data_IF_200585202809
#
_entry.id   IF_200585202809
#
_cell.length_a   1.000
_cell.length_b   1.000
_cell.length_c   1.000
_cell.angle_alpha   90.00
_cell.angle_beta   90.00
_cell.angle_gamma   90.00
#
_symmetry.space_group_name_H-M   'P 1'
#
loop_
_entity.id
_entity.type
_entity.pdbx_description
1 polymer ?
#
# COMPACT_ATOMS: atom_id res chain seq x y z
N UNK A 1 -30.33 3.43 -4.32
CA UNK A 1 -30.35 4.68 -4.31
C UNK A 1 -30.04 5.69 -2.84
N UNK A 2 -30.62 4.99 -1.81
CA UNK A 2 -30.07 5.20 -0.31
C UNK A 2 -28.19 4.97 -0.33
N UNK A 3 -27.84 3.90 -0.62
CA UNK A 3 -26.28 3.62 -0.65
C UNK A 3 -25.68 4.90 -1.48
N UNK A 4 -26.32 5.41 -2.81
CA UNK A 4 -25.89 6.15 -3.44
C UNK A 4 -25.80 7.64 -3.18
N UNK A 5 -26.61 7.85 -1.97
CA UNK A 5 -27.06 8.95 -0.82
C UNK A 5 -26.10 9.15 0.02
N UNK A 6 -25.70 7.75 0.57
CA UNK A 6 -24.40 7.88 1.49
C UNK A 6 -23.27 7.68 1.14
N UNK A 7 -22.89 7.37 -0.18
CA UNK A 7 -21.36 7.56 -0.76
C UNK A 7 -21.40 8.59 -1.24
N UNK A 8 -22.54 9.33 -1.65
CA UNK A 8 -22.30 10.97 -1.99
C UNK A 8 -21.91 12.07 -1.06
N UNK A 9 -22.19 11.69 0.17
CA UNK A 9 -21.74 12.10 1.61
C UNK A 9 -20.36 12.25 2.10
N UNK A 10 -19.73 10.95 1.60
CA UNK A 10 -18.53 10.51 1.70
C UNK A 10 -17.10 11.03 1.09
N UNK A 11 -16.64 12.33 2.03
CA UNK A 11 -15.19 12.17 1.03
C UNK A 11 -14.23 12.28 1.80
N UNK A 12 -13.11 11.52 1.09
CA UNK A 12 -12.21 11.72 1.84
C UNK A 12 -11.04 11.62 0.74
N UNK A 13 -9.13 11.53 0.61
CA UNK A 13 -8.77 11.36 -0.21
C UNK A 13 -8.18 10.47 -0.56
N UNK A 14 -8.41 9.11 0.25
CA UNK A 14 -8.72 7.64 -0.42
C UNK A 14 -9.36 7.07 -0.66
N UNK A 15 -10.81 8.20 -1.17
CA UNK A 15 -11.54 6.91 -1.67
C UNK A 15 -11.84 7.78 -2.85
N UNK A 16 -12.14 6.92 -3.62
CA UNK A 16 -12.66 7.64 -4.66
C UNK A 16 -14.25 8.72 -5.02
N UNK A 17 -14.09 9.92 -5.96
CA UNK A 17 -14.87 10.77 -5.43
C UNK A 17 -15.69 10.43 -6.31
N UNK A 18 -17.27 10.45 -6.03
CA UNK A 18 -18.25 10.00 -6.38
C UNK A 18 -18.20 11.71 -7.20
N UNK A 19 -19.27 11.32 -8.84
CA UNK A 19 -19.24 12.39 -9.81
C UNK A 19 -20.80 12.35 -9.52
N UNK A 20 -21.56 11.29 -9.82
CA UNK A 20 -22.65 10.87 -10.16
C UNK A 20 -23.41 9.93 -9.95
N UNK A 21 -24.82 9.35 -10.11
CA UNK A 21 -25.47 8.63 -10.57
C UNK A 21 -26.27 8.74 -12.07
N UNK A 22 -26.59 7.63 -12.76
CA UNK A 22 -27.65 7.38 -13.62
C UNK A 22 -28.54 6.18 -13.07
N UNK A 23 -29.77 6.08 -13.29
CA UNK A 23 -30.63 4.74 -12.99
C UNK A 23 -30.65 3.85 -14.64
N UNK A 24 -31.44 4.64 -15.31
CA UNK A 24 -31.92 4.66 -16.71
C UNK A 24 -31.07 5.05 -18.17
N UNK A 25 -30.63 3.66 -18.94
CA UNK A 25 -31.83 2.23 -19.09
C UNK A 25 -30.46 2.04 -17.94
N UNK A 26 -29.58 2.11 -17.72
CA UNK A 26 -28.65 1.13 -16.67
C UNK A 26 -28.37 1.42 -15.48
N UNK A 27 -28.20 1.35 -14.60
CA UNK A 27 -27.56 1.99 -13.10
C UNK A 27 -26.01 2.07 -13.42
N UNK A 28 -25.63 3.24 -13.68
CA UNK A 28 -24.26 3.32 -13.59
C UNK A 28 -23.71 4.65 -12.86
N UNK A 29 -22.87 4.36 -12.62
CA UNK A 29 -22.01 5.32 -11.36
C UNK A 29 -20.71 5.60 -12.14
N UNK A 30 -20.58 6.95 -11.70
CA UNK A 30 -19.84 7.87 -12.31
C UNK A 30 -18.46 8.48 -11.37
N UNK A 31 -17.14 8.17 -11.40
CA UNK A 31 -16.56 8.49 -10.31
C UNK A 31 -15.67 9.38 -10.61
N UNK A 32 -14.32 10.07 -10.50
CA UNK A 32 -13.50 10.53 -10.71
C UNK A 32 -12.24 9.21 -11.26
N UNK A 33 -11.66 10.03 -12.47
CA UNK A 33 -10.85 8.64 -13.42
C UNK A 33 -9.62 8.90 -12.70
N UNK A 34 -9.26 7.57 -12.61
CA UNK A 34 -7.40 6.85 -11.93
C UNK A 34 -7.46 6.49 -13.00
N UNK A 35 -5.78 6.98 -13.46
CA UNK A 35 -5.10 6.14 -14.34
C UNK A 35 -3.77 5.71 -13.91
N UNK A 36 -3.64 5.65 -12.73
CA UNK A 36 -2.65 4.84 -11.93
C UNK A 36 -2.49 3.56 -12.22
N UNK A 37 -3.49 3.05 -13.07
CA UNK A 37 -3.72 1.35 -12.88
C UNK A 37 -4.54 0.67 -10.99
N UNK A 38 -4.95 -0.90 -11.05
CA UNK A 38 -4.75 -1.07 -9.99
C UNK A 38 -3.52 -1.82 -9.36
N UNK A 39 -3.99 -2.11 -8.21
CA UNK A 39 -2.91 -2.04 -6.97
C UNK A 39 -2.55 -3.59 -7.79
N UNK A 40 -3.45 -4.52 -7.73
CA UNK A 40 -3.03 -5.97 -8.96
C UNK A 40 -2.25 -5.81 -9.87
N UNK A 41 -2.22 -5.04 -11.11
CA UNK A 41 -1.40 -4.47 -11.78
C UNK A 41 -0.23 -4.05 -11.13
N UNK A 42 0.00 -3.01 -10.43
CA UNK A 42 1.31 -2.46 -9.99
C UNK A 42 2.28 -3.49 -9.26
N UNK A 43 1.25 -4.33 -8.43
CA UNK A 43 2.10 -5.40 -7.98
C UNK A 43 2.81 -6.71 -9.16
N UNK A 44 1.82 -7.10 -9.95
CA UNK A 44 2.34 -7.65 -10.95
C UNK A 44 3.72 -7.36 -11.77
N UNK A 45 3.74 -6.20 -12.11
CA UNK A 45 4.30 -5.40 -12.73
C UNK A 45 6.35 -4.97 -12.21
N UNK A 46 5.88 -5.43 -10.99
CA UNK A 46 7.01 -5.29 -10.02
C UNK A 46 7.64 -6.97 -9.68
N UNK A 47 6.97 -7.43 -10.62
CA UNK A 47 7.64 -9.46 -10.88
C UNK A 47 9.52 -9.11 -11.49
N UNK A 48 10.09 -9.86 -10.68
CA UNK A 48 10.32 -10.98 -9.85
C UNK A 48 10.54 -10.43 -8.25
N UNK A 49 10.57 -8.73 -8.08
CA UNK A 49 10.82 -8.22 -6.97
C UNK A 49 9.62 -8.21 -6.07
N UNK A 50 9.69 -7.60 -4.92
CA UNK A 50 8.37 -7.50 -4.69
C UNK A 50 8.35 -5.77 -4.28
N UNK A 51 7.39 -4.81 -3.84
CA UNK A 51 7.14 -3.15 -3.30
C UNK A 51 8.18 -3.13 -2.18
N UNK A 52 8.66 -2.05 -2.44
CA UNK A 52 9.64 -1.64 -1.47
C UNK A 52 8.53 -1.20 -0.17
N UNK A 53 9.33 -1.51 1.36
CA UNK A 53 8.85 -1.30 2.51
C UNK A 53 7.75 -0.32 3.00
N UNK A 54 8.31 0.84 2.82
CA UNK A 54 7.73 2.31 2.67
C UNK A 54 6.42 2.13 1.91
N UNK A 55 6.51 2.09 0.50
CA UNK A 55 5.51 2.22 -0.20
C UNK A 55 4.35 1.36 0.00
N UNK A 56 4.88 -0.13 1.00
CA UNK A 56 3.73 -0.81 1.29
C UNK A 56 3.10 -0.77 2.18
N UNK A 57 3.92 0.15 3.29
CA UNK A 57 3.18 0.19 4.53
C UNK A 57 2.04 1.78 4.27
N UNK A 58 2.61 2.46 3.31
CA UNK A 58 2.06 3.66 2.84
C UNK A 58 1.23 3.29 2.41
N UNK A 59 0.45 2.50 1.45
CA UNK A 59 -0.22 1.59 0.54
C UNK A 59 -1.49 1.10 1.48
N UNK A 60 -0.62 0.49 2.63
CA UNK A 60 -2.00 -0.07 3.54
C UNK A 60 -2.27 1.11 4.62
N UNK A 61 -1.47 2.01 5.06
CA UNK A 61 -2.34 3.46 5.71
C UNK A 61 -3.34 3.90 4.72
N UNK A 62 -2.80 4.27 3.50
CA UNK A 62 -4.31 5.03 2.42
C UNK A 62 -5.20 3.77 3.05
N UNK A 63 -4.94 2.51 2.50
CA UNK A 63 -6.61 1.32 2.79
C UNK A 63 -7.06 1.93 4.26
N UNK A 64 -6.36 1.56 5.10
CA UNK A 64 -6.71 1.75 6.42
C UNK A 64 -7.60 3.03 6.99
N UNK A 65 -7.11 4.03 6.29
CA UNK A 65 -7.62 5.57 6.07
C UNK A 65 -9.09 5.73 5.25
N UNK A 66 -9.01 4.57 3.92
CA UNK A 66 -10.20 4.77 3.48
C UNK A 66 -11.36 3.53 3.89
N UNK A 67 -10.60 2.97 4.82
CA UNK A 67 -11.81 2.35 5.51
C UNK A 67 -12.46 2.67 6.75
N UNK A 68 -11.42 3.22 7.77
CA UNK A 68 -12.26 3.99 8.77
C UNK A 68 -12.81 5.04 8.30
N UNK A 69 -12.92 6.04 7.40
CA UNK A 69 -13.83 7.03 7.00
C UNK A 69 -14.84 6.36 6.60
N UNK A 70 -15.30 5.01 6.07
CA UNK A 70 -16.03 4.50 5.67
C UNK A 70 -16.84 3.91 6.58
N UNK A 71 -16.31 3.21 7.64
CA UNK A 71 -16.95 2.88 8.77
C UNK A 71 -17.53 3.71 10.14
N UNK A 72 -16.79 4.96 10.03
CA UNK A 72 -17.06 6.34 10.46
C UNK A 72 -18.70 6.69 10.09
N UNK A 73 -18.89 6.24 8.98
CA UNK A 73 -20.08 7.11 8.53
C UNK A 73 -21.13 5.59 8.01
N UNK A 74 -20.95 4.30 9.08
CA UNK A 74 -21.63 3.13 8.99
C UNK A 74 -21.96 2.57 7.58
N UNK A 75 -20.71 2.81 6.82
CA UNK A 75 -20.70 1.80 5.26
C UNK A 75 -19.65 0.52 5.65
N UNK A 76 -20.31 -0.14 5.09
CA UNK A 76 -19.57 -1.48 5.31
C UNK A 76 -18.84 -1.88 3.19
N UNK A 77 -17.64 -2.18 3.44
CA UNK A 77 -17.18 -1.85 2.06
C UNK A 77 -17.31 -3.55 1.28
N UNK A 78 -17.36 -4.97 1.83
CA UNK A 78 -17.74 -6.08 1.68
C UNK A 78 -16.78 -6.32 0.15
N UNK A 79 -16.33 -5.66 -0.19
CA UNK A 79 -15.09 -6.55 -1.72
C UNK A 79 -13.71 -5.30 -1.20
N UNK A 80 -13.10 -5.96 -0.14
CA UNK A 80 -11.88 -5.04 0.17
C UNK A 80 -10.89 -5.82 -1.09
N UNK A 81 -10.75 -5.96 -2.03
CA UNK A 81 -9.19 -6.45 -2.93
C UNK A 81 -8.31 -5.96 -3.92
N UNK A 82 -7.04 -6.14 -4.26
CA UNK A 82 -6.00 -5.53 -4.63
C UNK A 82 -7.04 -4.89 -6.11
N UNK A 83 -7.80 -5.61 -6.51
CA UNK A 83 -8.41 -5.11 -8.22
C UNK A 83 -9.00 -3.90 -7.67
N UNK A 84 -9.73 -3.86 -6.30
CA UNK A 84 -10.95 -2.42 -6.17
C UNK A 84 -9.59 -1.37 -5.68
N UNK A 85 -8.67 -1.10 -5.79
CA UNK A 85 -7.50 -0.42 -5.08
C UNK A 85 -6.71 -0.21 -6.21
N UNK A 86 -6.99 1.57 -6.54
CA UNK A 86 -6.47 2.00 -7.49
C UNK A 86 -5.66 3.26 -7.23
N UNK A 87 -4.44 3.70 -8.30
CA UNK A 87 -3.64 4.27 -8.44
C UNK A 87 -3.99 5.26 -8.74
N UNK A 88 -3.35 6.71 -7.81
CA UNK A 88 -3.23 7.90 -8.99
C UNK A 88 -2.21 8.00 -9.53
N UNK A 89 -1.96 9.18 -10.95
CA UNK A 89 -1.45 9.21 -11.82
C UNK A 89 -0.09 8.87 -11.76
N UNK A 90 0.70 9.63 -10.59
CA UNK A 90 1.95 9.61 -10.10
C UNK A 90 2.27 8.54 -8.97
N UNK A 91 1.43 7.24 -9.27
CA UNK A 91 1.58 6.00 -8.34
C UNK A 91 1.56 6.30 -6.97
N UNK A 92 1.57 7.75 -6.05
CA UNK A 92 2.28 7.61 -4.44
C UNK A 92 0.55 7.43 -3.91
N UNK A 93 -0.41 7.62 -4.30
CA UNK A 93 -1.26 7.57 -3.34
C UNK A 93 -2.40 6.61 -3.78
N UNK A 94 -2.63 5.60 -2.78
CA UNK A 94 -4.03 4.68 -3.55
C UNK A 94 -5.24 4.96 -3.03
N UNK A 95 -6.33 4.82 -3.55
CA UNK A 95 -7.99 5.23 -3.66
C UNK A 95 -8.95 4.06 -3.65
N UNK A 96 -9.52 3.43 -2.63
CA UNK A 96 -10.78 2.60 -2.77
C UNK A 96 -11.63 3.25 -3.88
N UNK A 97 -11.88 2.36 -4.94
CA UNK A 97 -12.69 1.92 -5.98
C UNK A 97 -13.98 1.35 -5.39
N UNK A 98 -14.99 0.79 -6.42
CA UNK A 98 -16.02 0.31 -6.23
C UNK A 98 -17.09 -0.16 -5.07
N UNK A 99 -18.52 0.52 -4.98
CA UNK A 99 -18.68 0.40 -3.78
C UNK A 99 -19.87 -0.15 -4.47
N UNK A 100 -19.80 -1.33 -5.45
CA UNK A 100 -21.17 -2.06 -5.90
C UNK A 100 -21.84 -2.83 -4.76
N UNK A 101 -20.82 -3.44 -3.81
CA UNK A 101 -21.44 -4.28 -2.60
C UNK A 101 -21.40 -3.52 -1.69
N UNK A 102 -21.08 -2.43 -1.71
CA UNK A 102 -21.06 -1.25 0.01
C UNK A 102 -22.43 -1.25 0.55
N UNK A 103 -22.62 -1.62 1.54
CA UNK A 103 -24.27 -1.33 2.23
C UNK A 103 -23.80 -0.45 3.80
N UNK A 104 -25.11 0.09 4.36
CA UNK A 104 -24.97 0.75 5.73
C UNK A 104 -25.50 -0.45 6.43
N UNK A 105 -24.87 -0.07 7.37
CA UNK A 105 -24.92 -0.85 9.14
C UNK A 105 -25.97 -0.91 10.06
N UNK A 106 -27.05 -1.53 9.21
CA UNK A 106 -28.26 -1.48 9.61
C UNK A 106 -28.59 -2.10 10.97
N UNK A 107 -28.64 -1.61 11.98
CA UNK A 107 -28.95 -1.49 13.48
C UNK A 107 -30.23 -2.02 14.21
N UNK A 108 -30.70 -2.58 12.95
CA UNK A 108 -32.12 -3.70 12.95
C UNK A 108 -31.49 -5.50 12.36
N UNK A 109 -30.18 -5.65 12.21
CA UNK A 109 -30.13 -6.90 11.44
C UNK A 109 -29.17 -7.54 13.07
N UNK A 110 -30.19 -7.43 14.28
CA UNK A 110 -30.29 -8.48 15.46
C UNK A 110 -30.57 -9.80 14.96
N UNK A 111 -29.95 -10.62 15.09
CA UNK A 111 -30.36 -11.99 15.67
C UNK A 111 -30.45 -13.18 14.27
N UNK A 112 -29.79 -12.72 12.92
CA UNK A 112 -30.23 -13.87 12.28
C UNK A 112 -28.48 -14.29 11.78
N UNK A 113 -27.99 -15.56 12.34
CA UNK A 113 -27.09 -15.95 11.77
C UNK A 113 -26.37 -16.08 10.48
N UNK A 114 -26.98 -15.41 9.31
CA UNK A 114 -26.61 -15.69 8.17
C UNK A 114 -26.07 -14.32 7.39
N UNK A 115 -26.43 -13.19 7.55
CA UNK A 115 -26.80 -11.89 6.97
C UNK A 115 -25.61 -11.30 7.57
N UNK A 116 -24.63 -11.03 9.10
CA UNK A 116 -23.63 -10.23 9.20
C UNK A 116 -22.91 -11.05 10.48
N UNK A 117 -21.88 -10.25 10.49
CA UNK A 117 -21.42 -10.43 11.68
C UNK A 117 -20.35 -11.91 11.65
N UNK A 118 -19.68 -12.15 10.60
CA UNK A 118 -18.63 -13.28 10.57
C UNK A 118 -17.17 -12.88 9.17
N UNK A 119 -17.38 -11.73 8.46
CA UNK A 119 -17.63 -12.13 7.08
C UNK A 119 -16.33 -11.61 5.95
N UNK A 120 -15.08 -11.02 7.14
CA UNK A 120 -13.84 -10.44 6.58
C UNK A 120 -12.50 -11.34 6.63
N UNK A 121 -12.64 -12.90 6.71
CA UNK A 121 -11.23 -13.55 7.23
C UNK A 121 -11.34 -14.30 5.52
N UNK A 122 -10.23 -14.06 4.95
CA UNK A 122 -9.70 -15.32 4.49
C UNK A 122 -9.49 -17.10 5.43
N UNK A 123 -10.00 -17.80 5.29
CA UNK A 123 -9.77 -18.76 6.12
C UNK A 123 -8.34 -19.10 6.50
N UNK A 124 -7.66 -19.49 7.59
CA UNK A 124 -6.70 -19.78 8.00
C UNK A 124 -5.55 -20.37 7.42
N UNK A 125 -6.39 -21.80 6.85
CA UNK A 125 -5.49 -22.65 5.18
C UNK A 125 -5.19 -21.62 4.22
N UNK A 126 -5.30 -20.16 3.87
CA UNK A 126 -5.26 -19.20 2.75
C UNK A 126 -4.29 -17.87 3.48
N UNK A 127 -3.77 -17.96 4.60
CA UNK A 127 -3.29 -16.99 5.50
C UNK A 127 -1.72 -16.96 4.88
N UNK A 128 -1.00 -16.05 4.43
CA UNK A 128 0.81 -16.19 4.27
C UNK A 128 1.06 -16.13 5.32
N UNK A 129 2.27 -17.07 5.20
CA UNK A 129 3.50 -16.92 6.43
C UNK A 129 4.05 -16.10 6.80
N UNK A 130 4.09 -15.54 8.26
CA UNK A 130 4.85 -14.55 8.88
C UNK A 130 6.10 -14.85 9.01
N UNK A 131 6.92 -16.06 8.87
CA UNK A 131 8.35 -16.15 9.46
C UNK A 131 9.41 -15.23 8.89
N UNK A 132 8.59 -14.55 7.68
CA UNK A 132 9.98 -13.65 6.97
C UNK A 132 9.62 -12.40 7.37
N UNK A 133 9.12 -12.15 8.23
CA UNK A 133 8.43 -10.21 8.61
C UNK A 133 9.09 -9.78 10.00
N UNK A 134 9.31 -8.43 10.01
CA UNK A 134 9.56 -8.09 11.01
C UNK A 134 8.63 -7.81 12.10
N UNK A 135 9.22 -8.44 13.46
CA UNK A 135 8.27 -8.61 14.88
C UNK A 135 7.05 -7.53 14.73
N UNK A 136 6.98 -6.39 14.70
CA UNK A 136 5.71 -5.47 14.38
C UNK A 136 4.86 -5.89 13.68
N UNK A 137 5.71 -5.58 12.71
CA UNK A 137 4.74 -6.41 11.40
C UNK A 137 3.65 -7.27 11.36
N UNK A 138 4.60 -8.44 12.10
CA UNK A 138 3.92 -9.91 12.49
C UNK A 138 2.80 -9.70 13.17
N UNK A 139 3.06 -8.84 14.82
CA UNK A 139 2.25 -8.78 15.46
C UNK A 139 0.79 -7.83 14.74
N UNK A 140 1.09 -6.97 14.03
CA UNK A 140 -0.11 -6.07 13.03
C UNK A 140 -0.98 -6.77 12.75
N UNK A 141 -0.31 -7.83 11.76
CA UNK A 141 -0.91 -9.09 10.75
C UNK A 141 -1.84 -10.14 11.37
N UNK A 142 -1.20 -10.51 12.42
CA UNK A 142 -1.55 -11.70 13.74
C UNK A 142 -2.89 -11.15 14.21
N UNK A 143 -2.70 -9.93 15.04
CA UNK A 143 -3.89 -9.29 15.79
C UNK A 143 -5.34 -8.62 14.09
N UNK A 144 -5.01 -8.49 13.24
CA UNK A 144 -6.08 -8.49 11.87
C UNK A 144 -6.41 -10.00 12.03
N UNK A 145 -5.93 -10.85 12.25
CA UNK A 145 -6.34 -12.43 11.75
C UNK A 145 -6.59 -13.28 13.03
N UNK A 146 -7.39 -12.28 14.38
CA UNK A 146 -7.17 -13.24 15.13
C UNK A 146 -9.43 -13.89 15.03
N UNK A 147 -9.55 -15.24 14.93
CA UNK A 147 -10.28 -16.14 15.05
C UNK A 147 -11.61 -15.11 15.14
N UNK A 148 -12.03 -14.89 16.82
CA UNK A 148 -12.99 -13.97 17.12
C UNK A 148 -12.49 -12.50 16.68
N UNK A 149 -13.91 -12.18 15.88
CA UNK A 149 -13.95 -10.71 15.56
C UNK A 149 -13.87 -9.39 16.36
N UNK A 150 -14.73 -9.96 17.51
CA UNK A 150 -14.21 -8.34 18.57
C UNK A 150 -13.10 -8.68 19.42
N UNK A 151 -12.59 -9.27 19.05
CA UNK A 151 -10.35 -9.45 19.13
C UNK A 151 -9.74 -8.71 18.06
N UNK A 152 -10.29 -8.14 16.75
CA UNK A 152 -9.69 -7.66 16.05
C UNK A 152 -9.07 -5.86 15.94
N UNK A 153 -7.93 -5.45 15.91
CA UNK A 153 -8.22 -3.90 16.26
C UNK A 153 -9.16 -3.22 15.01
N UNK A 154 -9.86 -2.23 15.51
CA UNK A 154 -10.46 -1.40 14.20
C UNK A 154 -9.68 -0.51 13.66
N UNK A 155 -9.92 0.08 12.87
CA UNK A 155 -8.94 0.83 11.67
C UNK A 155 -8.55 1.73 12.04
N UNK A 156 -8.93 2.46 13.03
CA UNK A 156 -8.31 3.82 13.79
C UNK A 156 -7.03 3.06 14.54
N UNK A 157 -7.20 2.02 15.38
CA UNK A 157 -6.00 0.70 16.23
C UNK A 157 -4.97 0.54 14.89
N UNK A 158 -5.10 0.11 13.78
CA UNK A 158 -4.63 -0.57 12.65
C UNK A 158 -3.86 0.69 12.12
N UNK A 159 -3.95 2.12 11.81
CA UNK A 159 -3.25 3.05 11.26
C UNK A 159 -2.49 3.63 12.47
N UNK A 160 -2.90 3.74 13.74
CA UNK A 160 -1.95 3.45 15.01
C UNK A 160 -0.73 2.79 14.76
N UNK A 161 -0.92 1.44 14.86
CA UNK A 161 0.45 0.47 14.84
C UNK A 161 0.88 0.56 13.71
N UNK A 162 0.29 0.72 12.42
CA UNK A 162 1.03 1.06 10.92
C UNK A 162 2.15 2.40 11.53
N UNK A 163 1.65 3.75 11.65
CA UNK A 163 2.73 4.85 11.86
C UNK A 163 3.61 4.55 13.06
N UNK A 164 3.04 3.77 14.28
CA UNK A 164 4.18 3.56 14.93
C UNK A 164 5.26 2.66 14.29
N UNK A 165 5.04 1.69 13.46
CA UNK A 165 5.97 0.57 12.51
C UNK A 165 6.51 1.55 11.80
N UNK A 166 5.77 2.56 11.07
CA UNK A 166 6.62 3.58 9.99
C UNK A 166 7.44 4.46 10.44
N UNK A 167 7.62 5.06 11.90
CA UNK A 167 8.43 5.72 12.20
C UNK A 167 9.44 4.87 13.12
N UNK A 168 9.84 3.54 13.46
CA UNK A 168 10.67 2.61 13.40
C UNK A 168 11.81 2.21 12.40
N UNK A 169 11.07 1.80 11.58
CA UNK A 169 11.42 1.42 9.81
C UNK A 169 12.10 3.06 9.28
N UNK A 170 11.55 4.58 9.24
CA UNK A 170 12.20 5.67 8.84
C UNK A 170 13.74 5.66 9.88
N UNK A 171 14.53 5.72 8.44
CA UNK A 171 15.96 6.28 9.21
C UNK A 171 15.94 7.79 10.38
N UNK A 172 16.25 7.38 11.53
CA UNK A 172 16.40 9.21 12.68
C UNK A 172 16.92 10.12 11.81
N UNK A 173 16.81 11.11 11.18
CA UNK A 173 16.99 12.08 10.76
C UNK A 173 18.22 12.77 11.64
N UNK A 174 19.70 12.20 11.02
CA UNK A 174 21.07 12.22 11.43
C UNK A 174 20.86 13.86 11.84
N UNK A 175 21.20 13.91 13.18
CA UNK A 175 22.01 14.67 13.97
C UNK A 175 23.11 15.32 12.91
N UNK A 176 22.82 16.47 12.69
CA UNK A 176 23.96 17.07 12.02
C UNK A 176 24.79 17.44 13.18
N UNK A 177 26.31 17.37 13.09
CA UNK A 177 27.43 17.26 13.71
C UNK A 177 27.62 19.33 13.84
N UNK A 178 27.49 19.22 14.79
CA UNK A 178 27.31 20.82 15.22
C UNK A 178 29.11 21.85 14.47
N UNK A 179 28.76 22.19 13.53
CA UNK A 179 30.10 22.84 12.91
C UNK A 179 30.87 23.74 14.17
N UNK A 180 32.07 22.96 14.20
CA UNK A 180 32.99 23.65 14.83
C UNK A 180 33.31 24.92 14.03
N UNK A 181 33.18 25.94 14.66
CA UNK A 181 34.28 27.16 14.04
C UNK A 181 35.75 27.30 14.53
N UNK A 182 36.13 27.23 13.34
CA UNK A 182 37.92 27.46 13.42
C UNK A 182 38.05 28.66 12.50
N UNK A 183 37.79 29.69 12.39
CA UNK A 183 38.56 30.81 11.58
C UNK A 183 39.83 30.73 11.10
N UNK A 184 40.32 30.82 10.06
CA UNK A 184 41.69 31.51 9.60
C UNK A 184 42.04 31.76 8.19
N UNK A 185 42.49 32.89 8.12
CA UNK A 185 42.29 33.54 6.71
C UNK A 185 43.74 33.12 5.88
N UNK A 186 43.67 32.97 4.95
CA UNK A 186 45.20 33.04 3.95
C UNK A 186 44.73 32.82 2.32
N UNK A 187 45.26 33.57 1.79
CA UNK A 187 44.84 33.79 0.05
C UNK A 187 46.03 32.94 -1.29
N UNK A 188 45.11 32.72 -2.14
CA UNK A 188 45.37 32.45 -3.50
C UNK A 188 46.77 32.26 -4.01
N UNK A 189 46.75 30.97 -4.83
CA UNK A 189 47.19 31.63 -6.14
C UNK A 189 47.26 30.24 -7.00
N UNK A 190 47.03 30.45 -8.71
CA UNK A 190 46.69 29.59 -9.67
C UNK A 190 47.69 28.75 -10.67
N UNK A 191 47.64 27.68 -10.85
CA UNK A 191 48.36 26.92 -12.05
C UNK A 191 47.71 26.01 -12.59
N UNK A 192 47.57 25.64 -13.98
CA UNK A 192 47.20 24.90 -14.66
C UNK A 192 48.21 24.87 -16.32
N UNK A 193 49.19 23.80 -16.64
CA UNK A 193 48.29 22.73 -17.71
C UNK A 193 49.18 21.02 -17.22
N UNK A 194 48.32 20.35 -17.97
CA UNK A 194 47.74 19.76 -18.77
C UNK A 194 48.07 18.46 -19.72
N UNK A 195 47.53 17.75 -21.11
CA UNK A 195 47.68 17.30 -21.85
C UNK A 195 47.62 16.05 -20.98
N UNK A 196 47.91 13.96 -21.90
CA UNK A 196 46.79 13.86 -22.96
C UNK A 196 45.52 12.91 -21.98
N UNK A 197 45.39 11.66 -22.92
CA UNK A 197 45.23 12.06 -24.53
C UNK A 197 43.70 11.09 -24.70
N UNK A 198 43.62 11.24 -26.23
CA UNK A 198 42.53 9.83 -26.81
C UNK A 198 42.59 9.09 -27.17
N UNK A 199 41.92 7.74 -27.41
CA UNK A 199 42.00 6.68 -27.74
C UNK A 199 40.74 5.68 -27.65
N UNK A 200 40.18 5.70 -28.91
CA UNK A 200 39.13 4.60 -28.67
C UNK A 200 39.45 3.43 -29.48
N UNK A 201 38.59 2.47 -29.66
CA UNK A 201 38.20 0.92 -30.28
C UNK A 201 38.91 0.02 -29.65
N UNK A 202 37.81 -0.88 -29.52
CA UNK A 202 37.88 -2.33 -29.31
C UNK A 202 39.17 -3.33 -29.73
N UNK A 203 39.17 -4.64 -29.13
CA UNK A 203 38.46 -5.84 -29.97
C UNK A 203 38.46 -7.44 -29.06
N UNK A 204 37.34 -7.79 -29.27
CA UNK A 204 37.77 -9.62 -28.86
C UNK A 204 38.03 -10.12 -27.42
N UNK A 205 37.78 -10.88 -26.42
CA UNK A 205 36.52 -11.82 -27.23
C UNK A 205 36.30 -12.88 -25.29
N UNK A 206 35.27 -13.39 -25.21
CA UNK A 206 35.41 -14.62 -24.50
C UNK A 206 35.14 -14.80 -23.36
N UNK A 207 33.33 -15.45 -23.22
CA UNK A 207 33.27 -16.48 -22.14
C UNK A 207 32.77 -15.98 -20.74
N UNK A 208 30.84 -16.65 -20.99
CA UNK A 208 30.60 -16.84 -19.66
C UNK A 208 31.76 -17.83 -18.61
N UNK A 209 30.87 -17.90 -17.33
CA UNK A 209 31.07 -18.88 -16.56
C UNK A 209 29.39 -19.00 -16.25
N UNK A 210 28.76 -20.09 -15.50
CA UNK A 210 27.63 -19.94 -15.12
C UNK A 210 27.78 -19.43 -13.22
N UNK A 211 27.30 -18.86 -12.95
CA UNK A 211 27.14 -18.56 -11.38
C UNK A 211 25.78 -18.85 -11.15
N UNK A 212 25.72 -20.13 -10.06
CA UNK A 212 25.08 -20.47 -9.51
C UNK A 212 23.78 -20.03 -8.78
N UNK A 213 22.24 -21.09 -8.58
CA UNK A 213 21.24 -20.92 -7.94
C UNK A 213 21.38 -20.21 -6.41
N UNK A 214 21.77 -19.31 -6.10
CA UNK A 214 21.34 -18.69 -5.04
C UNK A 214 19.92 -18.26 -4.52
N UNK A 215 19.66 -18.71 -3.43
CA UNK A 215 17.71 -18.95 -2.84
C UNK A 215 17.64 -17.04 -2.12
N UNK A 216 17.63 -16.45 -3.31
CA UNK A 216 17.01 -15.04 -3.16
C UNK A 216 15.40 -15.36 -2.34
N UNK A 217 15.24 -14.78 -0.30
CA UNK A 217 14.21 -14.52 -0.06
C UNK A 217 12.98 -14.10 -0.60
N UNK A 218 12.22 -15.15 -0.61
CA UNK A 218 10.54 -14.98 -1.50
C UNK A 218 10.20 -13.80 -0.75
N UNK A 219 9.71 -12.26 -1.29
CA UNK A 219 9.14 -11.23 -1.09
C UNK A 219 7.76 -11.06 -0.69
N UNK A 220 7.47 -10.20 0.03
CA UNK A 220 6.41 -10.18 1.03
C UNK A 220 4.93 -9.92 0.56
N UNK A 221 4.97 -9.95 -0.80
CA UNK A 221 3.87 -10.29 -1.63
C UNK A 221 3.39 -11.31 -2.52
N UNK A 222 4.28 -12.50 -2.26
CA UNK A 222 4.34 -13.40 -3.50
C UNK A 222 2.85 -14.15 -3.54
N UNK A 223 1.79 -14.49 -2.17
CA UNK A 223 1.17 -14.56 -2.11
C UNK A 223 -0.35 -14.29 -2.54
N UNK A 224 -0.48 -12.85 -3.10
CA UNK A 224 -1.46 -12.74 -4.30
C UNK A 224 -1.77 -13.06 -5.47
N UNK A 225 -1.29 -14.12 -5.50
CA UNK A 225 -1.36 -14.95 -6.99
C UNK A 225 -1.82 -16.16 -6.36
N UNK A 226 -2.17 -16.71 -5.68
CA UNK A 226 -2.57 -18.65 -5.42
C UNK A 226 -4.20 -18.54 -5.51
N UNK A 227 -4.89 -17.02 -5.19
CA UNK A 227 -6.35 -16.89 -4.77
C UNK A 227 -6.67 -16.35 -6.65
N UNK A 228 -7.41 -17.52 -7.26
CA UNK A 228 -7.93 -16.96 -8.29
C UNK A 228 -6.44 -16.68 -10.16
#
# INVERSE_FOLDING_TARGET
MREVATWSRVQHKNLAKFIGACKVPMMVIVTEILTGGSLRKYMLNKRPGSLDMHVAIGFALDIARAMECLHSHGIIHRDLKPENLVLTKDQRTLKLVDFGLAREESVTEMMTAETGTYRWMAPENVRPSLENLPEDLAIILSSCWMEDPDARPNFSQIIQMLLHYFSTILPSKSMIPSRLFTDENAPMSPDSPGTSALMAVCNYTGDTPRGEMENKPKGFFFCFNQCY
#
